data_IF_101052619709
#
_entry.id   IF_101052619709
#
_cell.length_a   1.000
_cell.length_b   1.000
_cell.length_c   1.000
_cell.angle_alpha   90.00
_cell.angle_beta   90.00
_cell.angle_gamma   90.00
#
_symmetry.space_group_name_H-M   'P 1'
#
loop_
_entity.id
_entity.type
_entity.pdbx_description
1 polymer ?
#
# COMPACT_ATOMS: atom_id res chain seq x y z
N UNK A 1 -3.27 -0.90 5.88
CA UNK A 1 -4.57 -1.58 4.94
C UNK A 1 -3.68 -2.98 4.45
N UNK A 2 -4.54 -4.08 4.74
CA UNK A 2 -3.84 -5.18 4.85
C UNK A 2 -4.73 -6.40 3.64
N UNK A 3 -4.59 -6.95 3.12
CA UNK A 3 -5.33 -7.96 1.79
C UNK A 3 -6.21 -8.45 2.77
N UNK A 4 -5.91 -9.10 4.16
CA UNK A 4 -6.68 -9.95 5.03
C UNK A 4 -8.43 -8.95 5.45
N UNK A 5 -8.26 -7.66 5.20
CA UNK A 5 -9.45 -7.04 5.66
C UNK A 5 -9.91 -7.03 4.10
N UNK A 6 -9.55 -6.91 2.83
CA UNK A 6 -10.42 -7.31 1.42
C UNK A 6 -11.11 -8.80 1.49
N UNK A 7 -12.20 -8.21 1.72
CA UNK A 7 -13.65 -9.13 0.70
C UNK A 7 -14.04 -9.10 -0.54
N UNK A 8 -14.09 -10.52 -0.68
CA UNK A 8 -14.32 -10.71 -2.42
C UNK A 8 -15.56 -11.84 -2.42
N UNK A 9 -16.45 -11.19 -2.86
CA UNK A 9 -17.78 -12.29 -3.55
C UNK A 9 -18.84 -11.66 -4.60
N UNK A 10 -19.21 -12.47 -5.37
CA UNK A 10 -19.63 -12.17 -6.83
C UNK A 10 -19.19 -11.41 -7.44
N UNK A 11 -17.76 -11.38 -7.62
CA UNK A 11 -16.76 -10.05 -8.28
C UNK A 11 -17.02 -8.53 -7.86
N UNK A 12 -17.64 -8.06 -6.61
CA UNK A 12 -17.71 -7.15 -5.81
C UNK A 12 -16.61 -7.56 -4.94
N UNK A 13 -15.66 -6.54 -4.46
CA UNK A 13 -14.37 -6.48 -4.02
C UNK A 13 -15.15 -4.69 -2.64
N UNK A 14 -14.92 -5.60 -1.63
CA UNK A 14 -14.87 -4.93 -0.33
C UNK A 14 -14.09 -4.68 0.48
N UNK A 15 -13.74 -3.41 1.48
CA UNK A 15 -12.83 -3.58 2.54
C UNK A 15 -13.56 -3.05 3.90
N UNK A 16 -13.35 -3.99 4.71
CA UNK A 16 -13.48 -4.56 6.08
C UNK A 16 -12.03 -4.27 7.05
N UNK A 17 -12.84 -4.09 8.39
CA UNK A 17 -12.09 -4.13 9.68
C UNK A 17 -11.46 -2.87 9.31
N UNK A 18 -12.91 -1.96 9.89
CA UNK A 18 -12.44 -0.77 10.60
C UNK A 18 -12.35 -0.47 11.50
N UNK A 19 -12.20 -0.81 12.55
CA UNK A 19 -11.72 -1.02 14.20
C UNK A 19 -10.43 -0.43 14.30
N UNK A 20 -9.09 -0.46 13.32
CA UNK A 20 -7.89 0.29 12.82
C UNK A 20 -8.11 1.98 13.31
N UNK A 21 -9.05 2.67 12.24
CA UNK A 21 -9.50 3.94 11.72
C UNK A 21 -9.36 4.82 12.90
N UNK A 22 -9.58 5.14 14.36
CA UNK A 22 -9.61 5.84 15.24
C UNK A 22 -8.33 5.71 16.22
N UNK A 23 -7.49 5.01 16.03
CA UNK A 23 -6.14 4.81 16.71
C UNK A 23 -5.31 6.04 17.32
N UNK A 24 -5.25 6.75 18.24
CA UNK A 24 -4.87 8.11 18.73
C UNK A 24 -4.17 7.79 19.93
N UNK A 25 -3.52 6.35 19.69
CA UNK A 25 -2.54 5.91 20.92
C UNK A 25 -1.13 5.53 19.95
N UNK A 26 -0.16 5.76 20.61
CA UNK A 26 1.15 5.39 19.77
C UNK A 26 1.24 4.14 18.79
N UNK A 27 1.26 4.60 17.92
CA UNK A 27 1.26 3.56 16.52
C UNK A 27 1.71 2.70 16.65
N UNK A 28 3.38 2.74 16.46
CA UNK A 28 4.16 1.95 16.70
C UNK A 28 3.97 0.39 17.72
N UNK A 29 3.88 0.79 18.81
CA UNK A 29 3.79 -0.57 19.43
C UNK A 29 2.24 -1.31 19.21
N UNK A 30 1.69 -0.48 18.83
CA UNK A 30 -0.06 -1.59 18.36
C UNK A 30 0.20 -2.27 16.94
N UNK A 31 1.30 -1.25 16.42
CA UNK A 31 1.01 -2.04 14.61
C UNK A 31 1.91 -3.29 14.71
N UNK A 32 3.14 -2.96 15.66
CA UNK A 32 4.12 -4.47 15.75
C UNK A 32 3.16 -5.42 16.56
N UNK A 33 2.70 -5.40 17.59
CA UNK A 33 1.85 -6.03 18.14
C UNK A 33 0.83 -6.83 17.18
N UNK A 34 0.31 -5.96 16.50
CA UNK A 34 -1.02 -6.53 15.40
C UNK A 34 -0.25 -7.03 13.54
N UNK A 35 0.89 -6.59 13.68
CA UNK A 35 1.93 -7.25 12.40
C UNK A 35 1.00 -6.34 11.56
N UNK A 36 0.70 -5.15 11.69
CA UNK A 36 0.41 -4.10 10.79
C UNK A 36 1.56 -3.06 10.08
N UNK A 37 3.08 -3.29 10.91
CA UNK A 37 4.01 -2.63 10.16
C UNK A 37 4.25 -2.65 8.71
N UNK A 38 4.22 -3.92 8.08
CA UNK A 38 4.34 -4.31 6.99
C UNK A 38 3.90 -3.40 6.17
N UNK A 39 2.32 -3.20 6.41
CA UNK A 39 1.96 -2.26 5.91
C UNK A 39 1.24 -0.87 5.78
N UNK A 40 2.69 -0.35 7.18
CA UNK A 40 2.42 0.72 7.71
C UNK A 40 3.18 1.79 6.90
N UNK A 41 2.88 2.84 6.43
CA UNK A 41 3.53 3.96 6.40
C UNK A 41 4.67 4.36 6.81
N UNK A 42 6.40 4.47 6.35
CA UNK A 42 7.35 4.87 6.75
C UNK A 42 7.61 6.24 7.56
N UNK A 43 6.50 6.74 6.93
CA UNK A 43 7.02 8.42 8.06
C UNK A 43 6.06 8.28 9.37
N UNK A 44 5.13 7.65 9.43
CA UNK A 44 4.49 7.00 10.59
C UNK A 44 5.29 6.17 11.60
N UNK A 45 6.03 5.25 11.24
CA UNK A 45 7.38 4.84 11.48
C UNK A 45 8.48 5.62 12.12
N UNK A 46 8.51 6.69 11.30
CA UNK A 46 9.56 7.32 11.63
C UNK A 46 9.60 8.72 12.49
N UNK A 47 8.13 8.61 12.46
CA UNK A 47 7.69 10.19 13.46
C UNK A 47 7.83 9.75 14.97
N UNK A 48 7.98 8.31 15.47
CA UNK A 48 7.90 7.38 16.57
C UNK A 48 9.39 7.29 17.10
N UNK A 49 10.64 7.73 16.66
CA UNK A 49 11.71 7.75 16.81
C UNK A 49 12.44 6.50 17.41
N UNK A 50 11.64 5.58 16.46
CA UNK A 50 11.68 3.75 16.45
C UNK A 50 12.54 3.22 16.17
N UNK A 51 13.43 4.00 15.05
CA UNK A 51 14.28 3.60 13.84
C UNK A 51 15.01 4.58 13.94
N UNK A 52 16.25 4.16 15.08
CA UNK A 52 17.73 5.28 15.35
C UNK A 52 18.49 4.76 13.98
N UNK A 53 18.21 3.89 13.02
CA UNK A 53 19.39 3.37 11.77
C UNK A 53 18.39 3.01 11.13
N UNK A 54 18.15 4.69 9.96
CA UNK A 54 17.74 5.04 8.95
C UNK A 54 18.27 3.61 7.82
N UNK A 55 19.14 2.95 8.37
CA UNK A 55 19.77 2.28 6.68
C UNK A 55 18.79 0.84 6.86
N UNK A 56 18.38 0.47 8.40
CA UNK A 56 17.36 -1.14 8.24
C UNK A 56 16.15 -0.37 7.98
N UNK A 57 15.72 0.92 7.74
CA UNK A 57 14.59 1.39 7.52
C UNK A 57 14.31 1.08 5.59
N UNK A 58 15.54 1.90 4.96
CA UNK A 58 15.63 1.20 3.85
C UNK A 58 15.71 -0.20 3.21
N UNK A 59 16.32 -0.64 4.01
CA UNK A 59 15.89 -2.28 3.75
C UNK A 59 15.12 -3.35 4.06
N UNK A 60 14.25 -2.86 4.82
CA UNK A 60 12.63 -3.36 4.92
C UNK A 60 11.57 -2.62 4.27
N UNK A 61 11.59 -1.13 3.42
CA UNK A 61 10.85 -0.56 2.78
C UNK A 61 11.63 0.04 1.86
N UNK A 62 13.21 -0.45 1.13
CA UNK A 62 13.15 -0.91 -0.15
C UNK A 62 12.46 -1.78 -0.51
N UNK A 63 11.46 -2.00 -1.79
CA UNK A 63 11.00 -2.56 -2.37
C UNK A 63 11.83 -3.37 -3.03
N UNK A 64 12.22 -4.56 -2.55
CA UNK A 64 13.27 -5.43 -3.62
C UNK A 64 13.12 -5.20 -5.23
N UNK A 65 14.18 -4.22 -5.93
CA UNK A 65 13.82 -3.84 -7.05
C UNK A 65 12.66 -5.17 -8.28
N UNK A 66 12.05 -4.97 -8.64
CA UNK A 66 10.98 -5.38 -9.26
C UNK A 66 9.88 -5.18 -10.26
N UNK A 67 8.67 -4.12 -9.12
CA UNK A 67 7.44 -3.00 -9.87
C UNK A 67 8.18 -2.15 -10.29
N UNK A 68 8.49 -2.17 -11.81
CA UNK A 68 8.72 -1.33 -13.04
C UNK A 68 6.71 -0.92 -12.87
N UNK A 69 5.81 -0.54 -12.40
CA UNK A 69 4.72 -0.25 -12.53
C UNK A 69 4.65 0.98 -12.11
N UNK A 70 3.75 1.98 -12.87
CA UNK A 70 3.79 3.53 -12.92
C UNK A 70 3.45 4.20 -12.04
N UNK A 71 2.55 3.44 -10.77
CA UNK A 71 2.10 3.57 -9.94
C UNK A 71 3.04 3.55 -8.30
N UNK A 72 3.69 4.43 -7.96
CA UNK A 72 4.86 4.24 -6.77
C UNK A 72 3.92 5.07 -5.74
N UNK A 73 3.37 4.19 -4.85
CA UNK A 73 2.49 4.26 -3.49
C UNK A 73 3.65 5.25 -2.34
N UNK A 74 4.57 4.29 -2.48
CA UNK A 74 5.61 4.61 -1.41
C UNK A 74 6.56 5.37 -1.39
N UNK A 75 6.28 6.41 -1.74
CA UNK A 75 7.12 7.42 -1.76
C UNK A 75 7.48 8.31 -0.78
N UNK A 76 8.24 8.59 -0.16
CA UNK A 76 8.97 9.38 1.18
C UNK A 76 8.30 10.65 1.31
N UNK A 77 8.51 11.49 0.32
CA UNK A 77 7.20 12.92 -0.13
C UNK A 77 6.39 12.55 -0.35
N UNK A 78 5.01 12.79 0.97
CA UNK A 78 3.74 12.70 0.82
C UNK A 78 3.34 13.51 -0.33
N UNK A 79 3.44 14.41 -0.95
CA UNK A 79 3.26 15.38 -1.97
C UNK A 79 3.27 14.59 -2.97
N UNK A 80 4.13 13.67 -3.48
CA UNK A 80 4.51 13.32 -4.80
C UNK A 80 3.44 11.82 -4.97
N UNK A 81 2.97 11.26 -3.25
CA UNK A 81 2.07 10.54 -3.95
C UNK A 81 1.31 10.53 -4.61
N UNK A 82 0.43 10.03 -5.45
CA UNK A 82 -0.44 9.20 -6.69
C UNK A 82 -1.56 9.29 -5.23
N UNK A 83 -2.80 10.42 -5.81
CA UNK A 83 -4.37 10.31 -4.85
C UNK A 83 -5.11 9.06 -5.49
N UNK A 84 -6.01 8.54 -4.66
CA UNK A 84 -6.70 7.36 -4.97
C UNK A 84 -7.32 7.55 -6.82
N UNK A 85 -7.63 8.78 -7.33
CA UNK A 85 -8.04 9.06 -8.57
C UNK A 85 -7.22 8.62 -9.63
N UNK A 86 -5.46 9.40 -9.71
CA UNK A 86 -4.33 8.79 -10.18
C UNK A 86 -3.91 7.16 -10.01
N UNK A 87 -4.84 6.90 -8.94
CA UNK A 87 -4.23 5.38 -9.26
C UNK A 87 -5.27 4.32 -9.84
N UNK A 88 -6.55 4.54 -9.91
CA UNK A 88 -7.48 4.22 -10.45
C UNK A 88 -7.30 4.26 -11.53
N UNK A 89 -6.99 5.41 -12.20
CA UNK A 89 -7.11 5.62 -13.77
C UNK A 89 -6.17 4.87 -14.37
N UNK A 90 -4.40 4.67 -13.65
CA UNK A 90 -3.51 3.64 -14.34
C UNK A 90 -4.32 2.44 -13.87
N UNK A 91 -4.37 1.80 -13.11
CA UNK A 91 -5.30 0.55 -12.98
C UNK A 91 -6.43 0.46 -14.23
N UNK A 92 -7.12 1.19 -14.75
CA UNK A 92 -8.02 0.89 -15.65
C UNK A 92 -7.23 0.95 -16.90
N UNK A 93 -6.01 1.83 -17.23
CA UNK A 93 -5.77 1.69 -18.33
C UNK A 93 -4.89 0.35 -18.33
N UNK A 94 -4.20 -0.19 -17.51
CA UNK A 94 -3.67 -1.92 -16.81
C UNK A 94 -5.03 -2.56 -17.77
N UNK A 95 -6.13 -2.76 -17.16
CA UNK A 95 -6.92 -3.62 -17.22
C UNK A 95 -7.14 -3.57 -18.40
N UNK A 96 -7.68 -2.32 -19.20
CA UNK A 96 -7.94 -2.17 -20.86
C UNK A 96 -7.25 -2.58 -21.52
N UNK A 97 -5.63 -2.72 -21.42
CA UNK A 97 -4.65 -3.32 -22.15
C UNK A 97 -4.63 -4.69 -22.21
N UNK A 98 -4.86 -5.63 -21.27
CA UNK A 98 -5.12 -6.58 -20.60
C UNK A 98 -6.12 -7.36 -21.45
N UNK A 99 -7.79 -6.54 -21.83
CA UNK A 99 -8.88 -6.87 -22.07
C UNK A 99 -8.59 -6.53 -24.01
N UNK A 100 -7.95 -5.69 -24.28
CA UNK A 100 -7.46 -5.92 -25.51
C UNK A 100 -6.31 -6.58 -26.04
N UNK A 101 -5.86 -7.79 -25.65
CA UNK A 101 -4.88 -8.48 -25.33
C UNK A 101 -5.72 -10.28 -25.68
N UNK A 102 -6.85 -10.16 -24.61
CA UNK A 102 -7.37 -11.17 -24.68
C UNK A 102 -8.60 -11.02 -25.99
N UNK A 103 -8.45 -10.30 -26.63
CA UNK A 103 -10.09 -9.97 -27.30
C UNK A 103 -9.41 -10.26 -28.60
N UNK A 104 -8.26 -10.30 -29.35
CA UNK A 104 -7.62 -11.03 -30.29
C UNK A 104 -6.60 -12.00 -29.94
N UNK A 105 -7.22 -13.32 -29.62
CA UNK A 105 -6.36 -14.14 -29.94
C UNK A 105 -5.72 -14.45 -31.32
N UNK A 106 -4.23 -14.92 -31.40
CA UNK A 106 -3.55 -14.92 -32.40
C UNK A 106 -4.15 -16.04 -33.02
#
# INVERSE_FOLDING_TARGET
MNSENILIHNNIIKISNFGISKLVIEPSILLNSLGLIEYSDPILLKAEGKFRDESRLKDKFSSKNGCRSKIDCWIQDTEQRPNIEKVIQELEHVAKKIDDLNTHPL
#
